data_IF_329407615699
#
_entry.id   IF_329407615699
#
_cell.length_a   1.000
_cell.length_b   1.000
_cell.length_c   1.000
_cell.angle_alpha   90.00
_cell.angle_beta   90.00
_cell.angle_gamma   90.00
#
_symmetry.space_group_name_H-M   'P 1'
#
loop_
_entity.id
_entity.type
_entity.pdbx_description
1 polymer ?
#
# COMPACT_ATOMS: atom_id res chain seq x y z
N UNK A 1 -42.99 37.47 -6.17
CA UNK A 1 -42.44 36.47 -5.68
C UNK A 1 -42.54 35.63 -4.39
N UNK A 2 -43.44 34.20 -4.62
CA UNK A 2 -43.73 33.61 -3.22
C UNK A 2 -42.45 33.37 -2.35
N UNK A 3 -42.41 33.92 -1.31
CA UNK A 3 -41.36 33.17 -0.50
C UNK A 3 -41.42 31.69 -0.19
N UNK A 4 -42.67 30.76 -0.21
CA UNK A 4 -42.07 29.27 -0.08
C UNK A 4 -41.75 29.11 -1.23
N UNK A 5 -41.93 29.51 -2.55
CA UNK A 5 -40.93 29.40 -4.13
C UNK A 5 -39.87 29.35 -3.77
N UNK A 6 -39.20 30.58 -3.43
CA UNK A 6 -37.77 30.82 -3.16
C UNK A 6 -37.53 29.72 -2.08
N UNK A 7 -37.75 29.74 -1.19
CA UNK A 7 -37.05 28.76 -0.05
C UNK A 7 -37.26 27.32 -0.83
N UNK A 8 -38.11 26.71 -1.36
CA UNK A 8 -38.26 25.51 -2.45
C UNK A 8 -36.58 25.40 -3.24
N UNK A 9 -36.62 26.53 -4.14
CA UNK A 9 -35.75 26.31 -5.36
C UNK A 9 -33.83 26.62 -4.34
N UNK A 10 -33.94 27.26 -3.61
CA UNK A 10 -32.46 26.79 -2.29
C UNK A 10 -32.78 25.88 -2.10
N UNK A 11 -33.06 25.25 -1.09
CA UNK A 11 -33.18 23.74 -0.76
C UNK A 11 -33.42 22.78 -1.87
N UNK A 12 -33.64 22.71 -3.06
CA UNK A 12 -33.21 22.08 -4.27
C UNK A 12 -32.32 22.22 -4.75
N UNK A 13 -31.18 23.63 -4.78
CA UNK A 13 -30.37 23.61 -5.56
C UNK A 13 -28.88 22.65 -4.25
N UNK A 14 -29.43 23.00 -3.14
CA UNK A 14 -28.36 23.06 -2.30
C UNK A 14 -28.23 20.82 -2.45
N UNK A 15 -29.65 20.71 -2.40
CA UNK A 15 -29.47 19.05 -2.49
C UNK A 15 -28.87 18.34 -3.44
N UNK A 16 -28.68 19.10 -5.19
CA UNK A 16 -28.58 18.92 -6.17
C UNK A 16 -27.08 19.00 -5.91
N UNK A 17 -26.28 20.12 -5.90
CA UNK A 17 -25.10 20.24 -5.39
C UNK A 17 -24.35 19.47 -4.45
N UNK A 18 -25.18 18.79 -3.17
CA UNK A 18 -24.16 17.61 -2.51
C UNK A 18 -24.65 16.34 -3.04
N UNK A 19 -25.73 16.02 -3.70
CA UNK A 19 -25.77 14.99 -4.32
C UNK A 19 -24.57 14.53 -5.89
N UNK A 20 -24.31 15.96 -6.44
CA UNK A 20 -23.19 15.56 -7.48
C UNK A 20 -22.16 15.76 -6.72
N UNK A 21 -21.28 16.09 -5.28
CA UNK A 21 -20.46 16.33 -4.58
C UNK A 21 -20.24 14.40 -3.81
N UNK A 22 -21.22 14.09 -3.65
CA UNK A 22 -20.91 12.69 -3.20
C UNK A 22 -21.15 11.63 -4.21
N UNK A 23 -21.52 12.10 -5.88
CA UNK A 23 -21.90 10.92 -6.43
C UNK A 23 -19.90 11.22 -6.77
N UNK A 24 -19.31 12.49 -7.19
CA UNK A 24 -18.28 12.58 -7.75
C UNK A 24 -16.85 11.73 -6.60
N UNK A 25 -17.13 12.55 -5.54
CA UNK A 25 -16.38 11.58 -4.50
C UNK A 25 -16.57 10.10 -4.49
N UNK A 26 -17.59 9.72 -4.76
CA UNK A 26 -17.97 8.06 -4.85
C UNK A 26 -16.92 7.32 -5.82
N UNK A 27 -17.10 7.98 -7.51
CA UNK A 27 -16.09 8.12 -8.45
C UNK A 27 -14.63 8.30 -8.15
N UNK A 28 -14.40 9.10 -7.46
CA UNK A 28 -13.06 9.22 -6.83
C UNK A 28 -11.98 8.24 -6.43
N UNK A 29 -13.04 7.64 -5.46
CA UNK A 29 -12.61 6.67 -4.38
C UNK A 29 -12.63 5.25 -5.28
N UNK A 30 -14.04 5.02 -6.36
CA UNK A 30 -13.14 3.66 -6.66
C UNK A 30 -12.54 3.84 -8.15
N UNK A 31 -12.23 4.94 -8.82
CA UNK A 31 -10.83 5.20 -9.19
C UNK A 31 -9.55 4.90 -8.77
N UNK A 32 -9.25 5.64 -7.42
CA UNK A 32 -8.23 5.24 -6.57
C UNK A 32 -7.86 3.72 -6.10
N UNK A 33 -8.84 2.90 -5.88
CA UNK A 33 -8.88 1.71 -4.94
C UNK A 33 -8.48 0.47 -6.59
N UNK A 34 -9.43 1.10 -7.44
CA UNK A 34 -8.69 0.04 -8.99
C UNK A 34 -7.63 0.36 -9.60
N UNK A 35 -7.01 1.69 -9.39
CA UNK A 35 -5.46 2.09 -9.73
C UNK A 35 -4.46 1.67 -8.60
N UNK A 36 -4.82 1.56 -7.42
CA UNK A 36 -4.40 0.71 -6.58
C UNK A 36 -4.02 -0.80 -6.59
N UNK A 37 -5.01 -1.18 -6.86
CA UNK A 37 -5.04 -3.20 -6.88
C UNK A 37 -4.19 -3.04 -8.09
N UNK A 38 -4.12 -2.87 -9.96
CA UNK A 38 -3.58 -2.79 -10.39
C UNK A 38 -1.96 -2.79 -10.72
N UNK A 39 -1.46 -1.37 -9.63
CA UNK A 39 -0.49 -1.60 -9.03
C UNK A 39 0.61 -1.60 -8.18
N UNK A 40 0.10 -2.77 -7.65
CA UNK A 40 0.17 -3.87 -6.14
C UNK A 40 0.72 -4.91 -6.81
N UNK A 41 1.38 -5.75 -6.55
CA UNK A 41 2.18 -7.05 -6.55
C UNK A 41 1.19 -7.97 -6.21
N UNK A 42 1.01 -9.37 -6.55
CA UNK A 42 0.43 -10.13 -6.16
C UNK A 42 0.82 -10.54 -5.23
N UNK A 43 2.41 -11.15 -4.64
CA UNK A 43 2.79 -11.57 -3.95
C UNK A 43 2.27 -11.13 -2.76
N UNK A 44 2.40 -9.49 -2.26
CA UNK A 44 1.47 -8.69 -1.05
C UNK A 44 0.34 -9.72 -0.64
N UNK A 45 -0.76 -9.88 -1.41
CA UNK A 45 -1.73 -10.16 -1.20
C UNK A 45 -1.53 -11.93 -0.44
N UNK A 46 -0.68 -12.30 -1.24
CA UNK A 46 -0.49 -13.61 -0.62
C UNK A 46 0.06 -13.58 0.90
N UNK A 47 0.94 -12.65 0.99
CA UNK A 47 1.70 -12.78 2.12
C UNK A 47 0.93 -11.50 3.11
N UNK A 48 0.11 -11.07 3.21
CA UNK A 48 -1.11 -10.59 4.18
C UNK A 48 -2.48 -11.49 4.16
N UNK A 49 -2.41 -12.98 3.85
CA UNK A 49 -3.42 -13.83 4.17
C UNK A 49 -5.05 -12.72 3.45
N UNK A 50 -4.87 -12.20 2.53
CA UNK A 50 -5.93 -11.89 2.13
C UNK A 50 -6.09 -12.33 1.02
N UNK A 51 -7.91 -12.52 0.59
CA UNK A 51 -7.91 -13.14 -1.23
C UNK A 51 -7.25 -12.73 -2.34
N UNK A 52 -7.17 -13.18 -3.33
CA UNK A 52 -5.76 -13.37 -3.96
C UNK A 52 -6.55 -11.36 -5.18
N UNK A 53 -5.42 -11.22 -5.69
CA UNK A 53 -5.04 -9.85 -6.22
C UNK A 53 -6.13 -10.15 -7.28
N UNK A 54 -6.45 -11.45 -8.45
CA UNK A 54 -7.55 -11.20 -9.28
C UNK A 54 -9.24 -10.99 -8.35
N UNK A 55 -9.30 -11.40 -7.19
CA UNK A 55 -10.62 -11.38 -6.41
C UNK A 55 -10.67 -10.34 -6.52
N UNK A 56 -9.92 -9.18 -5.71
CA UNK A 56 -9.91 -7.52 -5.74
C UNK A 56 -10.12 -6.81 -6.54
N UNK A 57 -9.22 -7.15 -7.66
CA UNK A 57 -9.71 -6.29 -8.85
C UNK A 57 -10.68 -6.37 -9.71
N UNK A 58 -11.56 -7.68 -9.47
CA UNK A 58 -12.87 -7.59 -9.48
C UNK A 58 -13.70 -6.86 -9.41
N UNK A 59 -13.78 -7.25 -7.97
CA UNK A 59 -14.54 -6.63 -7.23
C UNK A 59 -14.38 -5.32 -7.31
N UNK A 60 -13.28 -4.81 -7.08
CA UNK A 60 -13.32 -3.03 -7.49
C UNK A 60 -13.67 -2.57 -8.85
N UNK A 61 -13.00 -3.33 -9.62
CA UNK A 61 -13.51 -3.05 -10.58
C UNK A 61 -14.96 -3.15 -10.81
N UNK A 62 -15.95 -4.01 -10.47
CA UNK A 62 -17.24 -4.49 -10.82
C UNK A 62 -18.05 -2.85 -9.71
N UNK A 63 -17.42 -2.92 -8.68
CA UNK A 63 -17.79 -1.63 -7.57
C UNK A 63 -17.71 -0.74 -8.50
N UNK A 64 -16.48 -0.21 -8.90
CA UNK A 64 -16.41 1.36 -9.90
C UNK A 64 -17.67 1.06 -10.86
N UNK A 65 -17.35 0.43 -11.62
CA UNK A 65 -18.43 0.44 -12.78
C UNK A 65 -19.75 0.99 -12.25
N UNK A 66 -20.19 -0.44 -11.02
CA UNK A 66 -21.48 0.20 -10.78
C UNK A 66 -22.04 1.50 -9.83
N UNK A 67 -21.08 2.12 -9.47
CA UNK A 67 -21.01 3.41 -9.04
C UNK A 67 -21.10 4.14 -10.19
N UNK A 68 -20.48 4.46 -11.01
CA UNK A 68 -20.67 4.93 -12.70
C UNK A 68 -21.76 4.79 -13.47
N UNK A 69 -22.61 3.60 -13.04
CA UNK A 69 -23.35 3.56 -14.31
C UNK A 69 -24.88 3.56 -13.70
N UNK A 70 -24.85 3.30 -12.48
CA UNK A 70 -26.09 3.27 -11.04
C UNK A 70 -26.07 4.78 -11.01
N UNK A 71 -24.96 5.20 -10.42
CA UNK A 71 -24.82 6.39 -9.49
C UNK A 71 -24.91 6.12 -7.96
N UNK A 72 -23.91 7.03 -7.22
CA UNK A 72 -23.57 6.48 -5.68
C UNK A 72 -25.13 6.67 -4.81
N UNK A 73 -26.10 7.44 -5.40
CA UNK A 73 -27.12 7.22 -4.96
C UNK A 73 -28.23 5.87 -4.87
N UNK A 74 -28.13 5.45 -5.87
CA UNK A 74 -28.45 3.69 -5.92
C UNK A 74 -28.20 2.92 -4.83
N UNK A 75 -29.10 2.24 -4.60
CA UNK A 75 -28.44 0.79 -3.96
C UNK A 75 -27.48 0.09 -3.43
N UNK A 76 -27.59 -0.13 -5.81
CA UNK A 76 -26.33 -0.92 -6.08
C UNK A 76 -25.02 0.32 -6.31
N UNK A 77 -25.57 1.09 -6.46
CA UNK A 77 -24.08 1.86 -6.45
C UNK A 77 -23.93 2.06 -4.84
N UNK A 78 -24.17 2.11 -3.66
CA UNK A 78 -23.93 2.11 -2.89
C UNK A 78 -23.38 0.98 -2.12
N UNK A 79 -23.61 -0.04 -3.04
CA UNK A 79 -22.83 -1.19 -2.33
C UNK A 79 -21.28 -1.48 -3.19
N UNK A 80 -21.57 -0.59 -4.89
CA UNK A 80 -20.02 -0.46 -5.08
C UNK A 80 -19.15 0.38 -4.65
N UNK A 81 -19.49 0.92 -4.02
CA UNK A 81 -18.66 2.41 -3.15
C UNK A 81 -18.56 1.80 -1.86
N UNK A 82 -19.17 0.95 -1.34
CA UNK A 82 -18.35 0.00 -0.33
C UNK A 82 -18.08 -0.83 -0.62
N UNK A 83 -17.93 -1.57 -1.59
CA UNK A 83 -16.95 -2.13 -1.94
C UNK A 83 -15.49 -1.73 -2.73
N UNK A 84 -15.27 -0.72 -2.98
CA UNK A 84 -14.33 0.19 -3.08
C UNK A 84 -13.70 0.91 -1.70
N UNK A 85 -14.58 0.94 -1.03
CA UNK A 85 -14.24 1.74 0.41
C UNK A 85 -13.62 0.86 1.14
N UNK A 86 -14.13 -0.50 1.20
CA UNK A 86 -13.32 -1.82 2.25
C UNK A 86 -12.17 -2.30 1.81
N UNK A 87 -11.70 -2.00 0.07
CA UNK A 87 -10.39 -2.03 -0.19
C UNK A 87 -9.75 -1.16 0.31
N UNK A 88 -9.73 0.01 0.17
CA UNK A 88 -8.62 0.89 0.72
C UNK A 88 -8.97 1.07 2.11
N UNK A 89 -9.81 1.05 2.71
CA UNK A 89 -9.92 0.95 4.66
C UNK A 89 -9.03 -0.24 5.23
N UNK A 90 -9.30 -2.06 4.52
CA UNK A 90 -8.99 -3.08 5.13
C UNK A 90 -7.97 -3.48 4.32
N UNK A 91 -7.82 -3.37 2.84
CA UNK A 91 -6.88 -4.39 2.26
C UNK A 91 -5.74 -3.96 2.12
N UNK A 92 -5.95 -2.29 1.57
CA UNK A 92 -4.57 -1.45 1.16
C UNK A 92 -3.65 -1.47 2.55
N UNK A 93 -3.64 -0.92 3.81
CA UNK A 93 -3.39 -0.71 4.76
C UNK A 93 -2.64 -2.19 5.24
N UNK A 94 -3.51 -3.32 4.67
CA UNK A 94 -2.45 -4.92 5.49
C UNK A 94 -1.51 -4.83 3.98
N UNK A 95 -2.08 -4.86 2.88
CA UNK A 95 -1.26 -4.69 1.73
C UNK A 95 0.34 -3.84 2.26
N UNK A 96 0.15 -2.75 2.63
CA UNK A 96 1.81 -1.94 3.15
C UNK A 96 2.33 -2.16 4.03
N UNK A 97 2.09 -3.15 5.04
CA UNK A 97 2.49 -3.69 5.97
C UNK A 97 3.69 -4.04 5.60
N UNK A 98 3.40 -5.61 4.75
CA UNK A 98 4.06 -6.19 4.23
C UNK A 98 5.37 -6.27 3.33
N UNK A 99 5.31 -4.75 3.05
CA UNK A 99 6.18 -3.90 1.99
C UNK A 99 7.73 -4.54 2.88
N UNK A 100 8.68 -4.64 2.21
CA UNK A 100 10.12 -4.97 2.90
C UNK A 100 10.36 -3.86 3.40
N UNK A 101 9.91 -3.91 4.67
CA UNK A 101 10.59 -2.43 5.47
C UNK A 101 12.20 -1.94 4.83
N UNK A 102 12.70 -1.59 4.04
CA UNK A 102 13.92 -0.72 3.55
C UNK A 102 14.53 -0.32 4.98
N UNK A 103 14.93 -0.92 5.98
CA UNK A 103 16.07 -1.01 7.03
C UNK A 103 17.30 -0.04 6.33
N UNK A 104 17.29 1.08 6.11
CA UNK A 104 18.55 2.22 5.74
C UNK A 104 19.75 1.91 7.12
N UNK A 105 20.21 0.77 6.73
CA UNK A 105 21.14 0.26 8.10
C UNK A 105 22.60 1.34 7.82
N UNK A 106 22.23 2.62 8.15
CA UNK A 106 23.19 3.09 8.78
C UNK A 106 24.39 2.48 9.68
N UNK A 107 24.69 1.52 9.15
CA UNK A 107 25.99 0.29 9.92
C UNK A 107 26.98 1.22 9.47
N UNK A 108 27.49 2.23 10.38
CA UNK A 108 28.51 2.92 10.26
C UNK A 108 29.67 1.44 10.68
N UNK A 109 30.17 0.59 9.89
CA UNK A 109 31.39 0.25 9.57
C UNK A 109 31.89 0.82 10.28
N UNK A 110 32.78 0.26 11.35
CA UNK A 110 34.01 0.34 12.30
C UNK A 110 34.47 -0.30 11.36
N UNK A 111 35.52 0.07 10.75
CA UNK A 111 36.49 -0.15 10.37
C UNK A 111 37.98 0.06 11.02
N UNK A 112 38.48 -1.01 11.61
CA UNK A 112 38.96 -0.94 12.75
C UNK A 112 40.18 -2.01 12.96
N UNK A 113 41.20 -1.48 11.90
CA UNK A 113 42.58 -1.96 12.10
C UNK A 113 42.70 -3.12 12.19
N UNK A 114 43.68 -3.79 11.46
CA UNK A 114 44.98 -4.54 11.21
C UNK A 114 45.61 -5.41 12.82
N UNK A 115 45.53 -6.36 12.68
CA UNK A 115 45.95 -7.58 13.29
C UNK A 115 47.04 -8.32 12.08
N UNK A 116 47.98 -7.66 11.78
CA UNK A 116 48.33 -8.16 10.75
C UNK A 116 49.55 -9.08 11.67
N UNK A 117 49.40 -10.78 11.59
CA UNK A 117 50.24 -11.63 11.50
C UNK A 117 51.45 -11.61 11.33
N UNK A 118 52.48 -11.45 11.18
CA UNK A 118 53.99 -11.60 10.93
C UNK A 118 54.30 -13.21 11.52
N UNK A 119 54.24 -13.98 10.19
CA UNK A 119 54.62 -15.58 10.89
C UNK A 119 56.10 -15.36 10.55
N UNK A 120 57.14 -15.38 11.08
CA UNK A 120 58.73 -15.41 11.03
C UNK A 120 59.44 -16.75 11.50
N UNK A 121 59.21 -17.63 11.26
CA UNK A 121 60.85 -18.40 10.94
C UNK A 121 61.83 -17.81 11.14
N UNK A 122 62.33 -18.68 12.41
CA UNK A 122 63.76 -18.19 12.56
C UNK A 122 64.23 -18.98 13.89
N UNK A 123 64.68 -19.75 13.42
CA UNK A 123 65.92 -20.96 14.83
C UNK A 123 66.30 -22.34 14.52
N UNK A 124 66.74 -22.36 13.22
CA UNK A 124 67.32 -23.52 13.61
C UNK A 124 68.46 -24.07 14.09
N UNK A 125 68.85 -24.14 15.24
CA UNK A 125 70.06 -24.25 16.21
C UNK A 125 70.59 -25.70 15.81
N UNK A 126 71.91 -25.12 15.60
CA UNK A 126 72.85 -26.12 14.98
C UNK A 126 73.91 -25.93 16.45
N UNK A 127 73.54 -27.10 16.70
CA UNK A 127 74.02 -27.83 18.21
C UNK A 127 75.19 -28.64 18.08
N UNK A 128 75.85 -29.14 16.81
CA UNK A 128 77.04 -29.67 16.77
C UNK A 128 77.81 -29.44 17.78
N UNK A 129 78.10 -30.82 18.74
CA UNK A 129 79.31 -30.73 19.69
C UNK A 129 79.62 -30.69 20.90
N UNK A 130 79.43 -32.26 21.48
CA UNK A 130 80.17 -32.30 22.66
C UNK A 130 80.62 -33.81 22.99
N UNK A 131 81.57 -34.29 22.38
CA UNK A 131 82.78 -34.79 23.68
C UNK A 131 82.29 -36.21 23.84
N UNK A 132 83.01 -37.09 23.25
CA UNK A 132 83.77 -38.17 24.09
C UNK A 132 83.61 -38.93 25.58
#
# INVERSE_FOLDING_TARGET
>A
MNVLATLAMYTQLLVHWAYLALQWAAILVGVLAFIDVIRRPADHFVAADKRTKGFWLGVNAAGFLVVLLLGAGSMLGLLGFVANAVYLADVRPALDYYKPVRVRSRVRRTDGSSQTRPNRRGGRGNDGGRRR
#
